data_IF_545561098074
#
_entry.id   IF_545561098074
#
_cell.length_a   1.000
_cell.length_b   1.000
_cell.length_c   1.000
_cell.angle_alpha   90.00
_cell.angle_beta   90.00
_cell.angle_gamma   90.00
#
_symmetry.space_group_name_H-M   'P 1'
#
loop_
_entity.id
_entity.type
_entity.pdbx_description
1 polymer ?
#
# COMPACT_ATOMS: atom_id res chain seq x y z
N UNK A 1 -3.61 -11.60 -0.49
CA UNK A 1 -3.73 -9.97 -0.72
C UNK A 1 -5.29 -9.93 -1.29
N UNK A 2 -6.33 -8.88 -0.51
CA UNK A 2 -7.58 -8.02 -0.79
C UNK A 2 -6.97 -7.42 -1.76
N UNK A 3 -7.46 -6.77 -3.40
CA UNK A 3 -7.78 -5.71 -3.90
C UNK A 3 -8.43 -4.89 -3.60
N UNK A 4 -8.56 -3.58 -3.72
CA UNK A 4 -9.97 -2.41 -3.35
C UNK A 4 -9.80 -1.80 -4.57
N UNK A 5 -10.86 -1.74 -5.45
CA UNK A 5 -11.09 -0.63 -6.54
C UNK A 5 -11.89 0.68 -6.12
N UNK A 6 -11.13 1.82 -6.53
CA UNK A 6 -11.52 2.92 -6.54
C UNK A 6 -11.19 3.85 -7.57
N UNK A 7 -12.04 4.39 -7.86
CA UNK A 7 -12.46 5.91 -9.01
C UNK A 7 -11.46 5.23 -10.18
N UNK A 8 -11.62 3.91 -10.61
CA UNK A 8 -11.42 3.18 -11.81
C UNK A 8 -10.02 2.40 -11.76
N UNK A 9 -9.24 2.86 -10.46
CA UNK A 9 -7.90 2.06 -10.01
C UNK A 9 -8.26 0.84 -8.92
N UNK A 10 -7.13 -0.13 -9.13
CA UNK A 10 -6.55 -1.46 -8.24
C UNK A 10 -5.66 -1.01 -7.09
N UNK A 11 -6.35 -1.10 -5.84
CA UNK A 11 -5.54 -0.64 -4.78
C UNK A 11 -5.04 -2.01 -4.17
N UNK A 12 -3.51 -2.28 -4.15
CA UNK A 12 -3.25 -3.16 -3.60
C UNK A 12 -2.66 -2.63 -2.39
N UNK A 13 -3.22 -3.11 -0.97
CA UNK A 13 -1.71 -2.87 0.42
C UNK A 13 -1.39 -3.82 0.31
N UNK A 14 0.29 -3.88 0.72
CA UNK A 14 1.00 -4.78 0.98
C UNK A 14 1.82 -4.24 1.65
N UNK A 15 1.63 -5.00 3.26
CA UNK A 15 1.33 -5.14 4.86
C UNK A 15 2.36 -6.29 4.80
N UNK A 16 3.57 -5.93 5.63
CA UNK A 16 4.65 -6.73 6.13
C UNK A 16 5.47 -6.59 7.65
N UNK A 17 5.97 -7.54 8.14
CA UNK A 17 6.49 -7.17 9.49
C UNK A 17 7.28 -5.78 9.34
N UNK A 18 7.60 -5.52 10.55
CA UNK A 18 8.53 -4.15 10.62
C UNK A 18 10.01 -4.66 10.30
N UNK A 19 9.94 -5.72 11.61
CA UNK A 19 11.79 -5.79 11.60
C UNK A 19 11.12 -7.77 10.75
N UNK A 20 12.22 -8.49 10.36
CA UNK A 20 12.59 -9.35 10.20
C UNK A 20 12.74 -10.57 11.33
N UNK A 21 11.63 -11.44 10.92
CA UNK A 21 11.53 -12.89 12.29
C UNK A 21 13.46 -12.77 12.33
N UNK A 22 13.66 -13.00 13.68
CA UNK A 22 15.26 -13.72 13.87
C UNK A 22 14.86 -14.83 13.88
N UNK A 23 16.51 -15.75 13.12
CA UNK A 23 16.27 -16.98 13.30
C UNK A 23 15.50 -18.17 13.99
N UNK A 24 15.02 -18.58 13.90
CA UNK A 24 14.60 -19.61 15.15
C UNK A 24 13.37 -19.07 15.83
N UNK A 25 12.88 -17.75 15.98
CA UNK A 25 11.77 -17.41 17.00
C UNK A 25 10.75 -17.34 15.90
N UNK A 26 9.61 -17.28 16.50
CA UNK A 26 8.48 -17.56 15.66
C UNK A 26 8.61 -16.30 14.84
N UNK A 27 7.51 -15.97 13.82
CA UNK A 27 7.04 -14.47 13.27
C UNK A 27 6.94 -13.00 14.29
N UNK A 28 8.31 -12.70 14.83
CA UNK A 28 7.73 -11.66 15.87
C UNK A 28 6.92 -10.55 15.35
N UNK A 29 5.90 -10.38 15.49
CA UNK A 29 5.09 -9.20 15.76
C UNK A 29 4.77 -8.39 16.31
N UNK A 30 5.62 -8.05 17.24
CA UNK A 30 5.82 -7.14 18.33
C UNK A 30 6.07 -6.23 18.11
N UNK A 31 7.36 -5.99 17.29
CA UNK A 31 7.68 -4.94 16.44
C UNK A 31 7.26 -4.03 15.57
N UNK A 32 5.73 -4.29 15.06
CA UNK A 32 4.51 -3.69 14.53
C UNK A 32 5.00 -4.29 12.74
N UNK A 33 3.75 -3.67 11.97
CA UNK A 33 4.20 -3.75 10.76
C UNK A 33 4.30 -2.28 9.88
N UNK A 34 5.22 -2.72 8.81
CA UNK A 34 5.15 -1.53 7.56
C UNK A 34 4.36 -1.68 6.42
N UNK A 35 4.02 -0.63 6.18
CA UNK A 35 3.18 -0.76 4.77
C UNK A 35 3.88 0.09 3.55
N UNK A 36 3.37 -0.83 2.25
CA UNK A 36 3.45 -0.08 1.04
C UNK A 36 2.04 -0.09 0.37
N UNK A 37 1.64 0.42 -0.88
CA UNK A 37 0.55 0.57 -1.91
C UNK A 37 0.74 0.51 -3.27
N UNK A 38 0.63 -0.57 -3.77
CA UNK A 38 0.75 -0.38 -5.19
C UNK A 38 -0.80 -0.11 -5.71
N UNK A 39 -1.35 1.01 -6.63
CA UNK A 39 -1.70 1.66 -7.36
C UNK A 39 -1.84 1.35 -9.01
N UNK A 40 -2.67 0.27 -9.51
CA UNK A 40 -2.70 -0.01 -10.94
C UNK A 40 -3.57 0.91 -11.40
N UNK A 41 -3.41 1.13 -12.44
CA UNK A 41 -4.63 1.60 -13.41
C UNK A 41 -4.57 0.63 -14.97
N UNK A 42 -5.59 -0.10 -15.04
CA UNK A 42 -5.41 -0.78 -15.95
C UNK A 42 -6.11 -0.22 -17.24
N UNK A 43 -5.07 0.34 -18.18
CA UNK A 43 -5.30 0.36 -19.56
C UNK A 43 -5.86 -0.56 -20.41
N UNK A 44 -6.21 -0.22 -21.50
CA UNK A 44 -6.83 -1.32 -22.56
C UNK A 44 -6.05 -2.15 -23.25
N UNK A 45 -4.37 -1.64 -23.39
CA UNK A 45 -3.07 -1.77 -23.74
C UNK A 45 -1.90 -1.63 -22.76
N UNK A 46 -2.06 -0.96 -21.94
CA UNK A 46 -1.05 -1.30 -21.33
C UNK A 46 -1.04 -1.17 -19.50
N UNK A 47 -1.17 -1.72 -18.63
CA UNK A 47 -1.22 -1.51 -17.07
C UNK A 47 0.09 -0.38 -16.49
N UNK A 48 -0.76 -0.01 -16.28
CA UNK A 48 -0.08 1.53 -15.56
C UNK A 48 0.14 1.35 -14.07
N UNK A 49 1.16 1.49 -13.49
CA UNK A 49 1.05 1.24 -11.89
C UNK A 49 1.99 1.87 -11.38
N UNK A 50 2.20 2.46 -10.01
CA UNK A 50 3.28 2.91 -8.66
C UNK A 50 3.34 2.09 -7.59
N UNK A 51 4.29 2.05 -7.16
CA UNK A 51 4.59 1.54 -5.81
C UNK A 51 4.49 2.79 -4.36
N UNK A 52 4.08 2.85 -3.43
CA UNK A 52 4.20 3.95 -2.62
C UNK A 52 4.30 3.51 -1.53
N UNK A 53 5.58 3.20 -0.68
CA UNK A 53 6.04 3.22 0.30
C UNK A 53 5.52 4.77 1.68
N UNK A 54 4.78 3.99 2.81
CA UNK A 54 3.75 4.43 4.14
C UNK A 54 5.20 5.26 4.82
N UNK A 55 5.37 6.28 4.49
CA UNK A 55 6.29 7.16 5.84
C UNK A 55 5.61 7.10 7.01
N UNK A 56 5.48 6.66 7.63
CA UNK A 56 5.30 6.36 9.17
C UNK A 56 5.96 6.76 9.89
N UNK A 57 6.34 7.72 11.18
CA UNK A 57 7.18 8.11 11.89
C UNK A 57 7.42 6.67 13.15
N UNK A 58 6.41 5.68 13.36
CA UNK A 58 6.28 4.36 14.06
C UNK A 58 5.55 3.31 13.31
N UNK A 59 5.99 2.29 13.44
CA UNK A 59 5.47 1.11 12.57
C UNK A 59 4.29 0.73 13.46
N UNK A 60 3.11 0.37 12.56
CA UNK A 60 1.40 0.16 12.91
C UNK A 60 1.89 -0.75 13.77
N UNK A 61 0.94 -0.82 14.41
CA UNK A 61 0.67 -2.11 15.72
C UNK A 61 -0.27 -3.01 15.44
N UNK A 62 -0.86 -3.04 14.03
CA UNK A 62 -1.63 -3.99 13.36
C UNK A 62 -1.44 -4.13 12.18
N UNK A 63 -1.61 -5.15 11.29
CA UNK A 63 -2.06 -5.50 9.96
C UNK A 63 -2.96 -4.87 9.42
N UNK A 64 -4.05 -4.60 10.33
CA UNK A 64 -5.42 -4.29 9.84
C UNK A 64 -5.37 -2.49 9.33
N UNK A 65 -4.44 -2.01 10.93
CA UNK A 65 -4.49 -0.39 10.92
C UNK A 65 -3.24 0.08 9.83
N UNK A 66 -2.12 -1.08 9.21
CA UNK A 66 -1.34 -1.00 8.34
C UNK A 66 -2.30 -0.70 6.97
N UNK A 67 -3.18 -1.47 6.72
CA UNK A 67 -4.06 -2.26 5.73
C UNK A 67 -4.77 -0.95 5.10
N UNK A 68 -5.71 -0.26 6.38
CA UNK A 68 -6.45 1.10 6.67
C UNK A 68 -5.50 2.53 5.78
N UNK A 69 -4.56 2.41 6.62
CA UNK A 69 -4.01 3.17 6.32
C UNK A 69 -2.96 3.68 4.91
N UNK A 70 -2.55 2.62 4.28
CA UNK A 70 -2.42 1.85 2.67
C UNK A 70 -3.76 2.77 1.74
N UNK A 71 -5.06 2.58 2.11
CA UNK A 71 -6.04 2.53 1.36
C UNK A 71 -6.36 4.02 1.78
N UNK A 72 -6.05 4.59 2.43
CA UNK A 72 -6.35 6.00 2.91
C UNK A 72 -5.48 6.99 1.86
N UNK A 73 -4.11 6.39 2.26
CA UNK A 73 -2.88 7.10 1.56
C UNK A 73 -3.23 6.98 -0.14
N UNK A 74 -3.75 5.74 -0.67
CA UNK A 74 -3.89 5.83 -2.08
C UNK A 74 -5.41 6.44 -2.57
N UNK A 75 -6.22 6.63 -1.21
CA UNK A 75 -7.40 7.11 -2.13
C UNK A 75 -6.94 8.78 -2.15
N UNK A 76 -5.80 9.75 -1.19
CA UNK A 76 -5.66 10.84 -1.28
C UNK A 76 -4.81 10.57 -2.29
N UNK A 77 -3.77 10.11 -2.91
CA UNK A 77 -3.12 10.02 -3.82
C UNK A 77 -3.79 10.61 -5.62
N UNK A 78 -4.88 9.29 -5.30
CA UNK A 78 -5.73 9.03 -6.83
C UNK A 78 -6.89 10.51 -6.55
N UNK A 79 -7.04 11.09 -5.56
CA UNK A 79 -8.06 12.48 -5.36
C UNK A 79 -7.13 13.53 -5.72
N UNK A 80 -5.86 13.77 -5.14
CA UNK A 80 -5.32 15.08 -5.67
C UNK A 80 -4.54 14.97 -6.76
N UNK A 81 -4.32 14.04 -7.65
CA UNK A 81 -4.09 13.70 -9.16
C UNK A 81 -5.58 13.45 -10.22
N UNK A 82 -6.52 14.26 -9.95
CA UNK A 82 -7.52 14.65 -10.37
C UNK A 82 -7.95 13.02 -11.41
N UNK A 83 -7.58 11.61 -10.60
CA UNK A 83 -7.48 10.26 -11.05
C UNK A 83 -6.10 9.82 -11.54
N UNK A 84 -5.69 10.60 -12.76
CA UNK A 84 -4.72 9.95 -13.98
C UNK A 84 -3.32 10.87 -14.40
N UNK A 85 -3.27 12.46 -13.50
CA UNK A 85 -2.54 12.89 -13.42
C UNK A 85 -1.00 12.53 -12.81
N UNK A 86 -0.63 11.52 -12.00
CA UNK A 86 0.32 11.14 -11.97
C UNK A 86 1.33 10.26 -12.61
N UNK A 87 0.63 10.03 -13.06
CA UNK A 87 1.64 9.04 -14.83
C UNK A 87 2.54 9.83 -15.69
N UNK A 88 3.85 10.18 -15.41
CA UNK A 88 4.21 10.61 -16.63
C UNK A 88 3.67 9.56 -18.07
N UNK A 89 3.54 10.62 -19.37
CA UNK A 89 3.24 9.55 -20.55
C UNK A 89 4.61 8.88 -20.89
#
# INVERSE_FOLDING_TARGET
>A
MSMHLYRGFEIYPLIYPHAKPAAGSGRNYDDGFDAAVKICLRGTELTRSNTFKLSEASPFLTAGAARRASLEFAQGVIDRNDGENWMPS
#
